data_IF_071164408234
#
_entry.id   IF_071164408234
#
_cell.length_a   1.000
_cell.length_b   1.000
_cell.length_c   1.000
_cell.angle_alpha   90.00
_cell.angle_beta   90.00
_cell.angle_gamma   90.00
#
_symmetry.space_group_name_H-M   'P 1'
#
loop_
_entity.id
_entity.type
_entity.pdbx_description
1 polymer ?
#
# COMPACT_ATOMS: atom_id res chain seq x y z
N UNK A 1 -2.31 -30.65 31.70
CA UNK A 1 -3.57 -31.16 30.56
C UNK A 1 -3.26 -31.28 29.15
N UNK A 2 -2.56 -32.20 28.64
CA UNK A 2 -2.07 -32.10 27.33
C UNK A 2 -3.00 -32.01 25.94
N UNK A 3 -3.46 -30.76 25.61
CA UNK A 3 -4.47 -30.79 24.89
C UNK A 3 -3.82 -30.99 23.40
N UNK A 4 -4.17 -31.39 22.58
CA UNK A 4 -3.57 -31.92 21.44
C UNK A 4 -4.31 -30.85 20.21
N UNK A 5 -3.13 -30.17 20.15
CA UNK A 5 -4.01 -29.42 18.99
C UNK A 5 -4.44 -29.56 17.62
N UNK A 6 -6.04 -29.39 17.57
CA UNK A 6 -6.96 -29.81 16.27
C UNK A 6 -6.25 -29.42 15.13
N UNK A 7 -5.31 -30.59 14.03
CA UNK A 7 -4.90 -29.99 13.20
C UNK A 7 -5.44 -29.11 11.63
N UNK A 8 -7.15 -29.12 11.90
CA UNK A 8 -8.11 -28.37 10.80
C UNK A 8 -7.76 -26.63 11.68
N UNK A 9 -7.71 -26.81 13.11
CA UNK A 9 -7.62 -25.25 13.49
C UNK A 9 -6.19 -24.51 13.15
N UNK A 10 -5.02 -25.29 13.59
CA UNK A 10 -3.93 -24.93 12.89
C UNK A 10 -3.69 -24.73 11.85
N UNK A 11 -4.37 -25.76 10.29
CA UNK A 11 -4.46 -25.52 8.93
C UNK A 11 -5.16 -23.84 8.65
N UNK A 12 -6.18 -23.83 9.65
CA UNK A 12 -7.45 -22.64 9.55
C UNK A 12 -6.16 -21.30 9.58
N UNK A 13 -5.88 -21.52 10.60
CA UNK A 13 -4.89 -20.17 11.18
C UNK A 13 -3.66 -20.21 10.44
N UNK A 14 -2.64 -20.94 9.81
CA UNK A 14 -1.86 -20.55 8.86
C UNK A 14 -2.41 -20.02 7.65
N UNK A 15 -3.56 -20.55 7.26
CA UNK A 15 -3.84 -20.31 5.64
C UNK A 15 -4.55 -18.24 6.23
N UNK A 16 -5.19 -18.04 7.63
CA UNK A 16 -5.18 -16.52 7.96
C UNK A 16 -4.42 -15.43 7.89
N UNK A 17 -3.08 -16.12 7.73
CA UNK A 17 -1.84 -15.42 7.98
C UNK A 17 -1.08 -15.07 6.95
N UNK A 18 -1.36 -16.13 5.84
CA UNK A 18 -0.54 -16.17 5.00
C UNK A 18 -1.44 -14.59 3.83
N UNK A 19 -3.13 -14.65 3.97
CA UNK A 19 -3.69 -13.77 3.85
C UNK A 19 -3.73 -12.16 4.34
N UNK A 20 -2.65 -12.59 5.38
CA UNK A 20 -2.84 -11.21 6.13
C UNK A 20 -1.36 -10.49 5.53
N UNK A 21 -0.29 -11.65 5.16
CA UNK A 21 0.83 -10.91 5.07
C UNK A 21 0.84 -10.67 3.36
N UNK A 22 -0.07 -10.76 2.42
CA UNK A 22 -0.18 -9.86 0.97
C UNK A 22 -0.70 -8.55 0.91
N UNK A 23 -0.62 -8.24 2.60
CA UNK A 23 -1.27 -6.23 1.92
C UNK A 23 -0.46 -5.37 3.13
N UNK A 24 1.32 -6.42 3.22
CA UNK A 24 2.18 -5.40 3.48
C UNK A 24 2.65 -4.41 1.78
N UNK A 25 1.98 -3.44 1.61
CA UNK A 25 2.45 -2.50 0.44
C UNK A 25 3.68 -1.81 1.12
N UNK A 26 4.89 -2.21 0.61
CA UNK A 26 6.49 -1.76 0.88
C UNK A 26 6.17 -0.44 -0.28
N UNK A 27 5.97 0.62 0.79
CA UNK A 27 6.20 1.68 0.43
C UNK A 27 7.54 2.05 0.32
N UNK A 28 8.23 2.35 -0.87
CA UNK A 28 9.54 3.29 -1.37
C UNK A 28 9.33 4.58 -1.04
N UNK A 29 9.99 4.95 -0.31
CA UNK A 29 10.49 6.42 0.26
C UNK A 29 10.67 7.53 -0.85
N UNK A 30 11.75 6.60 -1.88
CA UNK A 30 12.71 7.58 -2.67
C UNK A 30 12.35 6.76 -4.39
N UNK A 31 12.47 7.84 -5.33
CA UNK A 31 11.84 7.84 -6.34
C UNK A 31 13.63 7.93 -6.82
N UNK A 32 13.93 6.80 -7.46
CA UNK A 32 15.30 6.97 -8.66
C UNK A 32 15.16 7.52 -9.66
N UNK A 33 16.13 8.20 -10.61
CA UNK A 33 16.16 8.91 -11.80
C UNK A 33 15.31 7.51 -13.42
N UNK A 34 15.55 6.49 -12.12
CA UNK A 34 15.21 5.51 -13.56
C UNK A 34 13.42 4.65 -13.10
N UNK A 35 13.04 5.22 -11.98
CA UNK A 35 11.69 4.91 -11.54
C UNK A 35 11.02 5.97 -11.86
N UNK A 36 9.34 5.21 -12.57
CA UNK A 36 8.21 6.31 -12.80
C UNK A 36 7.29 5.89 -12.01
N UNK A 37 6.33 6.68 -11.67
CA UNK A 37 4.92 6.43 -10.90
C UNK A 37 3.93 6.53 -12.18
N UNK A 38 3.16 5.42 -12.43
CA UNK A 38 2.21 5.25 -13.16
C UNK A 38 1.33 5.00 -12.82
N UNK A 39 -0.13 5.42 -13.32
CA UNK A 39 -1.52 5.36 -12.96
C UNK A 39 -2.09 5.36 -11.73
N UNK A 40 -2.15 5.07 -10.43
CA UNK A 40 -2.73 5.28 -8.98
C UNK A 40 -1.59 5.19 -8.22
N UNK A 41 -0.34 4.77 -8.53
CA UNK A 41 0.73 4.96 -7.60
C UNK A 41 1.30 5.70 -6.83
N UNK A 42 1.50 5.65 -5.79
CA UNK A 42 1.73 6.63 -4.51
C UNK A 42 2.73 6.48 -4.07
N UNK A 43 3.78 7.23 -3.32
CA UNK A 43 5.24 7.04 -2.60
C UNK A 43 4.96 7.46 -1.19
N UNK A 44 5.03 7.13 -0.21
CA UNK A 44 4.72 7.86 0.90
C UNK A 44 6.07 7.75 1.57
N UNK A 45 6.25 9.34 2.04
CA UNK A 45 7.58 9.88 2.98
C UNK A 45 8.33 9.08 4.03
N UNK A 46 9.26 8.87 4.28
CA UNK A 46 9.75 7.87 5.35
C UNK A 46 9.08 8.62 7.00
N UNK A 47 8.50 7.94 7.49
CA UNK A 47 7.42 8.19 8.83
C UNK A 47 6.17 8.66 8.37
N UNK A 48 6.11 8.50 7.05
CA UNK A 48 3.97 8.96 6.81
C UNK A 48 3.77 10.14 6.62
N UNK A 49 3.98 11.15 6.64
CA UNK A 49 4.32 12.85 6.82
C UNK A 49 3.50 12.95 5.31
N UNK A 50 3.97 12.43 4.38
CA UNK A 50 3.51 12.92 3.02
C UNK A 50 3.30 12.08 2.11
N UNK A 51 2.36 12.08 1.29
CA UNK A 51 2.31 10.89 0.09
C UNK A 51 2.08 11.94 -1.16
N UNK A 52 2.54 10.89 -2.02
CA UNK A 52 3.18 11.70 -3.48
C UNK A 52 2.43 10.81 -4.24
N UNK A 53 1.70 11.50 -5.35
CA UNK A 53 1.07 10.55 -6.36
C UNK A 53 0.63 11.63 -7.41
N UNK A 54 0.45 10.72 -8.50
CA UNK A 54 -0.51 11.19 -10.08
C UNK A 54 -2.09 11.01 -9.71
N UNK A 55 -2.94 11.94 -9.90
CA UNK A 55 -4.51 11.73 -10.06
C UNK A 55 -4.72 12.76 -11.06
N UNK A 56 -5.92 11.81 -11.56
CA UNK A 56 -7.14 12.00 -12.34
C UNK A 56 -7.98 13.22 -11.64
N UNK A 57 -7.95 14.98 -12.17
CA UNK A 57 -8.97 15.42 -11.74
C UNK A 57 -10.44 15.05 -12.68
N UNK A 58 -11.70 15.21 -12.03
CA UNK A 58 -12.98 14.20 -12.55
C UNK A 58 -13.00 14.29 -14.03
N UNK A 59 -13.87 14.01 -14.74
CA UNK A 59 -14.03 13.54 -16.22
C UNK A 59 -14.33 14.73 -16.80
N UNK A 60 -14.54 15.86 -16.63
CA UNK A 60 -14.31 17.09 -17.48
C UNK A 60 -12.97 17.51 -17.92
N UNK A 61 -11.82 17.71 -17.14
CA UNK A 61 -10.07 17.71 -17.39
C UNK A 61 -9.36 16.79 -18.65
N UNK A 62 -9.33 17.15 -20.00
CA UNK A 62 -8.72 16.74 -21.15
C UNK A 62 -7.20 16.20 -20.15
N UNK A 63 -7.40 14.87 -20.28
CA UNK A 63 -6.09 14.17 -20.09
C UNK A 63 -4.58 14.45 -19.16
N UNK A 64 -5.07 15.83 -17.96
CA UNK A 64 -3.78 16.44 -17.43
C UNK A 64 -3.80 15.79 -15.80
N UNK A 65 -2.68 15.18 -15.48
CA UNK A 65 -2.30 14.55 -14.70
C UNK A 65 -1.95 15.50 -13.99
N UNK A 66 -2.28 15.70 -12.04
CA UNK A 66 -1.66 16.70 -11.57
C UNK A 66 -1.09 15.97 -10.30
N UNK A 67 -0.12 16.44 -9.69
CA UNK A 67 0.91 16.15 -8.88
C UNK A 67 0.04 16.55 -7.54
N UNK A 68 -0.10 15.15 -6.28
CA UNK A 68 -0.56 15.36 -5.34
C UNK A 68 0.42 15.21 -4.02
N UNK A 69 0.07 16.32 -3.33
CA UNK A 69 1.08 16.23 -2.16
C UNK A 69 -0.01 15.81 -0.78
N UNK A 70 -0.27 15.13 -0.18
CA UNK A 70 -1.29 14.91 1.21
C UNK A 70 -0.50 15.17 2.16
N UNK A 71 -0.89 15.84 3.23
CA UNK A 71 0.08 15.94 4.57
C UNK A 71 -0.55 15.22 5.43
N UNK A 72 -0.67 13.68 6.11
CA UNK A 72 -0.93 13.15 6.76
C UNK A 72 -0.46 13.32 8.14
N UNK A 73 -0.74 13.99 8.66
CA UNK A 73 -0.70 14.46 9.95
C UNK A 73 -2.11 14.36 10.81
N UNK A 74 -2.14 13.89 12.03
CA UNK A 74 -3.49 13.62 12.80
C UNK A 74 -4.19 15.03 13.30
#
# INVERSE_FOLDING_TARGET
>A
MNTKPNSKSVFSVILLCAFLESHVSLAADTISENQSLSGNQTIVSAGGMFELGFFKPGQLSNYSWNLLVETTIP
#
